data_IF_848262341423
#
_entry.id   IF_848262341423
#
_cell.length_a   1.000
_cell.length_b   1.000
_cell.length_c   1.000
_cell.angle_alpha   90.00
_cell.angle_beta   90.00
_cell.angle_gamma   90.00
#
_symmetry.space_group_name_H-M   'P 1'
#
loop_
_entity.id
_entity.type
_entity.pdbx_description
1 polymer ?
#
# COMPACT_ATOMS: atom_id res chain seq x y z
N UNK A 1 -80.97 57.13 -111.62
CA UNK A 1 -80.04 58.50 -110.71
C UNK A 1 -80.46 57.75 -109.42
N UNK A 2 -82.01 57.45 -109.23
CA UNK A 2 -81.73 56.84 -107.39
C UNK A 2 -81.62 55.36 -107.27
N UNK A 3 -81.61 54.62 -108.73
CA UNK A 3 -81.11 53.14 -108.44
C UNK A 3 -79.68 52.70 -108.31
N UNK A 4 -79.10 53.57 -109.02
CA UNK A 4 -77.65 53.74 -108.73
C UNK A 4 -76.88 53.88 -107.38
N UNK A 5 -77.61 54.60 -107.08
CA UNK A 5 -77.36 55.10 -105.43
C UNK A 5 -77.85 53.81 -104.09
N UNK A 6 -78.69 53.55 -104.42
CA UNK A 6 -79.63 52.58 -103.71
C UNK A 6 -78.26 51.02 -103.74
N UNK A 7 -78.20 50.46 -105.17
CA UNK A 7 -76.71 49.61 -104.96
C UNK A 7 -76.06 49.90 -104.34
N UNK A 8 -75.61 51.34 -104.78
CA UNK A 8 -73.83 51.77 -103.70
C UNK A 8 -74.07 51.42 -102.49
N UNK A 9 -74.98 51.97 -101.88
CA UNK A 9 -75.60 51.67 -100.05
C UNK A 9 -75.56 50.67 -100.29
N UNK A 10 -76.24 49.57 -100.57
CA UNK A 10 -76.53 48.27 -100.83
C UNK A 10 -75.03 47.27 -101.04
N UNK A 11 -74.04 47.77 -101.80
CA UNK A 11 -72.89 47.98 -102.06
C UNK A 11 -71.94 48.07 -100.74
N UNK A 12 -72.12 49.22 -100.23
CA UNK A 12 -71.20 49.45 -98.91
C UNK A 12 -71.39 48.93 -97.95
N UNK A 13 -72.87 48.51 -97.99
CA UNK A 13 -72.99 47.93 -96.22
C UNK A 13 -72.89 46.17 -96.79
N UNK A 14 -72.75 45.93 -97.70
CA UNK A 14 -71.99 44.28 -98.06
C UNK A 14 -70.62 44.26 -97.71
N UNK A 15 -70.23 45.57 -98.22
CA UNK A 15 -68.54 45.26 -97.84
C UNK A 15 -67.98 45.66 -96.65
N UNK A 16 -68.81 46.53 -95.98
CA UNK A 16 -68.88 46.47 -94.39
C UNK A 16 -69.10 45.27 -94.05
N UNK A 17 -70.70 44.26 -93.62
CA UNK A 17 -70.57 43.64 -93.35
C UNK A 17 -69.30 42.17 -93.97
N UNK A 18 -68.87 41.81 -94.99
CA UNK A 18 -68.22 41.06 -95.10
C UNK A 18 -66.37 41.44 -93.86
N UNK A 19 -66.23 43.03 -94.50
CA UNK A 19 -65.00 43.59 -93.07
C UNK A 19 -65.32 42.78 -91.93
N UNK A 20 -66.40 42.81 -91.12
CA UNK A 20 -66.71 42.80 -90.54
C UNK A 20 -66.66 41.49 -89.53
N UNK A 21 -67.47 40.45 -91.00
CA UNK A 21 -67.15 38.84 -91.05
C UNK A 21 -65.57 38.31 -91.22
N UNK A 22 -64.43 39.09 -91.40
CA UNK A 22 -63.57 38.91 -91.77
C UNK A 22 -62.58 39.41 -90.71
N UNK A 23 -62.88 40.19 -89.65
CA UNK A 23 -63.00 41.04 -88.26
C UNK A 23 -63.20 39.79 -87.06
N UNK A 24 -64.43 39.54 -87.23
CA UNK A 24 -64.53 37.81 -86.27
C UNK A 24 -63.54 36.88 -86.50
N UNK A 25 -63.96 36.17 -87.88
CA UNK A 25 -63.22 34.88 -88.15
C UNK A 25 -61.70 36.10 -87.48
N UNK A 26 -60.67 36.65 -87.76
CA UNK A 26 -59.52 37.26 -87.23
C UNK A 26 -59.74 36.92 -85.24
N UNK A 27 -60.87 37.35 -84.90
CA UNK A 27 -60.79 37.05 -83.56
C UNK A 27 -61.21 35.91 -82.94
N UNK A 28 -61.60 35.39 -83.58
CA UNK A 28 -62.33 33.71 -83.59
C UNK A 28 -61.09 32.99 -83.35
N UNK A 29 -59.78 33.43 -84.36
CA UNK A 29 -58.28 32.62 -84.58
C UNK A 29 -57.90 33.23 -83.19
N UNK A 30 -57.89 34.64 -82.55
CA UNK A 30 -57.18 34.79 -81.38
C UNK A 30 -57.68 34.57 -80.34
N UNK A 31 -58.80 34.29 -80.05
CA UNK A 31 -59.30 34.02 -79.11
C UNK A 31 -59.16 32.28 -78.67
N UNK A 32 -58.97 30.87 -80.21
CA UNK A 32 -58.37 29.75 -79.84
C UNK A 32 -57.03 30.05 -79.84
N UNK A 33 -56.31 30.88 -80.00
CA UNK A 33 -54.91 30.83 -79.69
C UNK A 33 -54.41 31.29 -78.26
N UNK A 34 -55.71 32.32 -77.84
CA UNK A 34 -55.66 32.75 -76.38
C UNK A 34 -56.01 32.14 -75.18
N UNK A 35 -57.02 30.67 -75.70
CA UNK A 35 -57.30 29.31 -75.00
C UNK A 35 -56.01 28.65 -74.96
N UNK A 36 -55.78 28.57 -76.43
CA UNK A 36 -54.64 27.17 -76.32
C UNK A 36 -53.31 27.58 -74.87
N UNK A 37 -52.76 29.25 -74.86
CA UNK A 37 -52.22 29.67 -74.58
C UNK A 37 -52.23 29.61 -73.13
N UNK A 38 -53.27 29.91 -72.84
CA UNK A 38 -54.19 29.60 -71.38
C UNK A 38 -54.44 28.30 -70.58
N UNK A 39 -54.43 27.57 -71.48
CA UNK A 39 -54.15 25.91 -70.91
C UNK A 39 -53.21 25.84 -70.38
N UNK A 40 -52.12 25.94 -71.86
CA UNK A 40 -51.36 25.89 -71.67
C UNK A 40 -49.90 26.07 -70.15
N UNK A 41 -50.47 27.84 -69.64
CA UNK A 41 -50.16 28.27 -68.37
C UNK A 41 -50.67 27.74 -67.49
N UNK A 42 -51.77 27.53 -67.26
CA UNK A 42 -52.64 26.67 -66.16
C UNK A 42 -51.85 25.05 -65.87
N UNK A 43 -51.56 24.82 -67.33
CA UNK A 43 -50.35 23.27 -67.02
C UNK A 43 -49.27 23.51 -66.23
N UNK A 44 -48.68 24.91 -66.80
CA UNK A 44 -47.34 25.24 -66.25
C UNK A 44 -47.27 25.96 -64.43
N UNK A 45 -48.64 26.15 -64.48
CA UNK A 45 -48.57 26.72 -63.08
C UNK A 45 -48.85 25.39 -61.98
N UNK A 46 -49.51 24.53 -62.47
CA UNK A 46 -49.52 23.05 -61.71
C UNK A 46 -48.31 22.71 -61.54
N UNK A 47 -47.58 22.43 -62.48
CA UNK A 47 -45.91 21.75 -62.62
C UNK A 47 -45.14 22.93 -61.57
N UNK A 48 -45.22 23.94 -61.63
CA UNK A 48 -44.90 24.95 -60.17
C UNK A 48 -45.07 24.72 -59.19
N UNK A 49 -46.49 24.57 -58.83
CA UNK A 49 -47.10 24.13 -57.38
C UNK A 49 -46.53 22.88 -56.89
N UNK A 50 -46.43 22.17 -57.89
CA UNK A 50 -46.03 20.70 -57.30
C UNK A 50 -44.66 20.92 -56.78
N UNK A 51 -43.08 21.61 -57.71
CA UNK A 51 -42.53 21.39 -57.65
C UNK A 51 -42.25 22.67 -56.41
N UNK A 52 -42.60 23.44 -56.11
CA UNK A 52 -42.86 24.31 -54.92
C UNK A 52 -43.02 23.58 -53.27
N UNK A 53 -43.88 22.62 -53.83
CA UNK A 53 -44.30 21.63 -52.45
C UNK A 53 -43.22 20.52 -52.51
N UNK A 54 -42.71 20.00 -53.35
CA UNK A 54 -41.25 18.92 -53.37
C UNK A 54 -40.28 19.76 -52.49
N UNK A 55 -40.01 21.26 -52.92
CA UNK A 55 -38.71 21.82 -52.55
C UNK A 55 -38.89 22.25 -50.90
N UNK A 56 -39.96 22.33 -50.33
CA UNK A 56 -40.79 23.01 -49.22
C UNK A 56 -40.33 21.51 -48.19
N UNK A 57 -40.57 20.09 -48.66
CA UNK A 57 -40.11 18.95 -48.42
C UNK A 57 -39.16 19.01 -47.89
N UNK A 58 -38.01 19.24 -49.22
CA UNK A 58 -36.60 19.18 -48.72
C UNK A 58 -35.99 19.82 -47.57
N UNK A 59 -36.16 21.27 -48.15
CA UNK A 59 -36.07 22.20 -47.33
C UNK A 59 -36.17 21.74 -45.54
N UNK A 60 -37.47 21.29 -45.68
CA UNK A 60 -37.69 20.66 -43.75
C UNK A 60 -36.77 19.42 -43.58
N UNK A 61 -36.25 18.60 -44.60
CA UNK A 61 -35.20 17.57 -44.16
C UNK A 61 -33.75 17.68 -44.27
N UNK A 62 -33.65 18.89 -44.83
CA UNK A 62 -32.13 19.47 -44.35
C UNK A 62 -31.83 20.96 -42.96
N UNK A 63 -33.20 21.15 -42.56
CA UNK A 63 -33.13 21.65 -41.36
C UNK A 63 -33.09 20.50 -40.48
N UNK A 64 -33.70 19.45 -40.26
CA UNK A 64 -34.20 18.25 -39.82
C UNK A 64 -32.33 17.77 -39.67
N UNK A 65 -31.41 17.66 -40.39
CA UNK A 65 -30.46 17.30 -40.79
C UNK A 65 -29.51 17.64 -40.28
N UNK A 66 -29.58 19.50 -40.10
CA UNK A 66 -28.27 20.03 -39.88
C UNK A 66 -28.82 20.30 -38.08
N UNK A 67 -30.62 20.09 -37.63
CA UNK A 67 -30.55 19.63 -36.09
C UNK A 67 -30.04 18.67 -35.17
N UNK A 68 -29.75 17.71 -36.41
CA UNK A 68 -29.34 16.25 -35.75
C UNK A 68 -27.47 16.22 -35.64
N UNK A 69 -26.94 17.14 -36.92
CA UNK A 69 -25.76 17.42 -36.68
C UNK A 69 -24.92 18.44 -35.28
N UNK A 70 -25.93 18.80 -35.28
CA UNK A 70 -25.77 19.94 -34.24
C UNK A 70 -26.08 19.37 -32.59
N UNK A 71 -26.71 18.37 -32.44
CA UNK A 71 -26.96 16.59 -31.23
C UNK A 71 -25.73 16.10 -31.42
N UNK A 72 -25.09 15.36 -32.52
CA UNK A 72 -24.06 14.71 -32.25
C UNK A 72 -22.77 15.45 -31.98
N UNK A 73 -22.77 16.60 -32.45
CA UNK A 73 -21.32 17.59 -31.79
C UNK A 73 -21.62 17.64 -30.33
N UNK A 74 -22.76 18.72 -30.29
CA UNK A 74 -22.79 18.41 -28.55
C UNK A 74 -22.87 16.81 -27.64
N UNK A 75 -23.31 15.72 -27.92
CA UNK A 75 -22.87 14.65 -27.56
C UNK A 75 -21.29 14.32 -27.32
N UNK A 76 -20.81 14.30 -28.82
CA UNK A 76 -19.37 14.32 -28.82
C UNK A 76 -18.40 15.09 -27.95
N UNK A 77 -18.92 16.79 -27.58
CA UNK A 77 -18.49 17.02 -26.77
C UNK A 77 -18.65 16.49 -25.16
N UNK A 78 -19.74 15.91 -24.78
CA UNK A 78 -20.32 15.38 -23.66
C UNK A 78 -19.08 13.89 -23.15
N UNK A 79 -19.23 13.74 -24.70
CA UNK A 79 -18.82 12.22 -24.21
C UNK A 79 -17.06 12.27 -23.93
N UNK A 80 -16.26 13.52 -24.38
CA UNK A 80 -15.27 13.93 -23.90
C UNK A 80 -15.02 14.35 -22.86
N UNK A 81 -16.13 14.95 -22.32
CA UNK A 81 -16.00 15.62 -20.28
C UNK A 81 -15.96 14.45 -19.63
N UNK A 82 -17.17 13.42 -20.16
CA UNK A 82 -16.92 11.74 -19.29
C UNK A 82 -15.47 10.78 -19.76
N UNK A 83 -14.78 11.47 -20.37
CA UNK A 83 -13.30 10.51 -20.73
C UNK A 83 -12.65 11.24 -19.85
N UNK A 84 -12.44 12.58 -19.71
CA UNK A 84 -11.66 13.56 -18.75
C UNK A 84 -11.77 12.93 -17.46
N UNK A 85 -12.86 13.22 -17.06
CA UNK A 85 -13.40 12.72 -15.65
C UNK A 85 -13.23 11.40 -15.35
N UNK A 86 -13.72 10.21 -16.19
CA UNK A 86 -13.09 8.97 -15.82
C UNK A 86 -11.49 8.68 -15.65
N UNK A 87 -11.00 9.56 -16.31
CA UNK A 87 -9.30 9.61 -16.38
C UNK A 87 -8.91 10.12 -15.39
N UNK A 88 -9.43 11.47 -14.55
CA UNK A 88 -9.28 11.98 -13.54
C UNK A 88 -9.71 10.91 -12.21
N UNK A 89 -11.00 10.15 -12.30
CA UNK A 89 -11.16 9.21 -11.47
C UNK A 89 -9.99 8.03 -11.58
N UNK A 90 -9.55 7.65 -12.15
CA UNK A 90 -8.51 6.49 -12.35
C UNK A 90 -7.63 6.98 -11.48
N UNK A 91 -6.94 7.80 -11.70
CA UNK A 91 -5.67 8.70 -11.40
C UNK A 91 -6.37 8.53 -9.51
N UNK A 92 -7.53 9.14 -9.29
CA UNK A 92 -7.65 9.50 -7.65
C UNK A 92 -7.87 8.05 -6.99
N UNK A 93 -8.36 6.97 -7.96
CA UNK A 93 -8.25 5.46 -6.75
C UNK A 93 -7.22 5.01 -6.95
N UNK A 94 -6.39 5.17 -8.50
CA UNK A 94 -4.73 4.86 -7.89
C UNK A 94 -3.90 5.76 -6.75
N UNK A 95 -3.85 6.68 -6.62
CA UNK A 95 -3.28 7.21 -5.65
C UNK A 95 -3.88 6.82 -4.24
N UNK A 96 -5.41 6.59 -4.15
CA UNK A 96 -6.07 6.26 -2.83
C UNK A 96 -5.78 4.46 -2.23
N UNK A 97 -5.42 3.71 -3.66
CA UNK A 97 -4.65 1.96 -3.56
C UNK A 97 -3.36 2.32 -2.87
N UNK A 98 -2.84 3.38 -3.58
CA UNK A 98 -1.38 3.54 -2.99
C UNK A 98 -1.13 3.65 -1.03
N UNK A 99 -1.65 4.95 -0.92
CA UNK A 99 -2.14 5.05 0.79
C UNK A 99 -2.52 4.16 0.99
N UNK A 100 -3.80 3.49 0.78
CA UNK A 100 -4.23 2.34 1.70
C UNK A 100 -3.34 1.38 1.94
N UNK A 101 -2.47 0.92 0.81
CA UNK A 101 -1.08 0.08 0.79
C UNK A 101 -0.24 0.13 2.14
N UNK A 102 0.28 1.52 1.90
CA UNK A 102 1.16 1.94 2.64
C UNK A 102 0.48 1.99 4.23
N UNK A 103 -0.44 2.21 4.51
CA UNK A 103 -0.92 1.97 5.60
C UNK A 103 -1.13 0.62 6.03
N UNK A 104 -1.31 -0.17 5.37
CA UNK A 104 -1.11 -1.47 6.27
C UNK A 104 -0.08 -2.14 6.04
N UNK A 105 0.91 -1.43 5.40
CA UNK A 105 2.24 -2.20 5.95
C UNK A 105 2.74 -1.72 7.18
N UNK A 106 2.39 -0.21 7.85
CA UNK A 106 2.29 0.16 8.82
C UNK A 106 1.95 -0.39 9.75
N UNK A 107 0.31 -1.00 9.93
CA UNK A 107 -0.44 -1.35 10.43
C UNK A 107 0.28 -2.89 10.73
N UNK A 108 0.97 -3.82 9.91
CA UNK A 108 1.67 -5.07 10.40
C UNK A 108 2.69 -4.62 10.98
N UNK A 109 3.05 -3.42 11.10
CA UNK A 109 4.97 -3.13 11.71
C UNK A 109 4.38 -2.60 12.97
N UNK A 110 3.68 -2.16 13.29
CA UNK A 110 2.69 -1.91 14.63
C UNK A 110 2.13 -3.07 15.32
N UNK A 111 1.63 -3.73 14.88
CA UNK A 111 1.01 -5.42 15.65
C UNK A 111 2.81 -6.15 15.63
N UNK A 112 3.68 -6.27 14.55
CA UNK A 112 4.99 -6.83 15.28
C UNK A 112 6.09 -6.28 16.55
N UNK A 113 5.60 -5.21 16.31
CA UNK A 113 6.27 -4.62 17.64
C UNK A 113 5.22 -4.70 19.06
N UNK A 114 4.35 -4.44 19.14
CA UNK A 114 3.24 -4.56 19.80
C UNK A 114 3.32 -6.01 20.42
N UNK A 115 3.68 -7.39 19.63
CA UNK A 115 3.62 -8.47 20.04
C UNK A 115 5.29 -8.93 20.54
N UNK A 116 6.18 -7.78 20.32
CA UNK A 116 7.39 -7.85 20.98
C UNK A 116 7.32 -7.56 22.47
N UNK A 117 6.85 -6.22 22.33
CA UNK A 117 6.65 -5.31 23.72
C UNK A 117 6.00 -6.46 24.64
N UNK A 118 4.84 -7.12 24.22
CA UNK A 118 4.00 -8.26 25.09
C UNK A 118 4.40 -8.80 25.65
N UNK A 119 5.55 -9.74 24.31
CA UNK A 119 6.50 -10.62 24.93
C UNK A 119 7.70 -10.23 26.05
N UNK A 120 8.31 -9.20 25.96
CA UNK A 120 8.86 -8.74 26.96
C UNK A 120 8.47 -8.54 28.36
N UNK A 121 7.06 -7.95 28.32
CA UNK A 121 6.20 -7.58 29.66
C UNK A 121 6.30 -8.80 30.30
N UNK A 122 5.45 -10.10 29.43
CA UNK A 122 5.22 -10.99 30.39
C UNK A 122 6.38 -11.61 30.98
N UNK A 123 8.01 -11.94 30.15
CA UNK A 123 8.95 -11.98 30.62
C UNK A 123 9.53 -11.44 32.10
N UNK A 124 9.27 -9.98 31.64
CA UNK A 124 9.84 -9.56 33.63
C UNK A 124 8.54 -9.23 34.38
N UNK A 125 7.40 -9.64 33.66
CA UNK A 125 6.16 -9.97 35.18
C UNK A 125 6.60 -10.95 35.81
N UNK A 126 6.79 -12.37 35.03
CA UNK A 126 7.27 -13.73 35.33
C UNK A 126 8.24 -13.30 36.37
N UNK A 127 9.36 -13.02 36.27
CA UNK A 127 10.64 -12.88 36.96
C UNK A 127 10.70 -12.43 38.26
N UNK A 128 9.64 -11.11 38.26
CA UNK A 128 9.52 -10.28 39.53
C UNK A 128 8.86 -11.26 40.14
N UNK A 129 7.52 -12.17 39.72
CA UNK A 129 6.80 -12.68 40.73
C UNK A 129 7.15 -13.36 41.21
N UNK A 130 8.07 -14.45 40.60
CA UNK A 130 9.43 -15.54 41.08
C UNK A 130 10.39 -14.81 42.04
N UNK A 131 11.23 -14.04 41.72
CA UNK A 131 11.83 -13.25 42.79
C UNK A 131 10.98 -12.83 44.21
N UNK A 132 9.49 -12.74 44.35
CA UNK A 132 8.92 -11.83 44.95
C UNK A 132 8.64 -13.32 46.20
N UNK A 133 7.68 -14.13 45.70
CA UNK A 133 7.12 -15.13 46.33
C UNK A 133 8.42 -16.30 46.75
N UNK A 134 9.73 -16.25 45.88
CA UNK A 134 10.79 -16.93 46.58
C UNK A 134 11.38 -16.66 48.03
N UNK A 135 11.45 -14.89 48.01
CA UNK A 135 11.83 -14.29 48.86
C UNK A 135 10.63 -13.99 50.13
N UNK A 136 9.56 -14.23 49.94
CA UNK A 136 8.46 -14.75 50.83
C UNK A 136 8.38 -16.12 51.32
N UNK A 137 8.88 -17.00 50.56
CA UNK A 137 9.37 -18.41 51.17
C UNK A 137 10.15 -18.41 51.54
N UNK A 138 11.82 -17.70 51.53
CA UNK A 138 12.44 -18.03 52.48
C UNK A 138 12.36 -17.26 53.83
N UNK A 139 11.87 -15.96 53.48
CA UNK A 139 11.03 -15.22 55.07
C UNK A 139 10.78 -16.49 55.71
N UNK A 140 9.70 -17.41 55.78
CA UNK A 140 8.59 -17.77 56.14
C UNK A 140 9.38 -18.86 56.62
N UNK A 141 10.94 -19.87 56.23
CA UNK A 141 10.95 -20.81 56.84
C UNK A 141 12.48 -20.43 57.23
N UNK A 142 13.12 -19.76 57.13
CA UNK A 142 14.11 -18.91 58.35
C UNK A 142 13.69 -18.36 59.23
N UNK A 143 12.40 -17.59 59.39
CA UNK A 143 11.80 -17.25 60.99
C UNK A 143 11.79 -18.38 61.55
N UNK A 144 12.45 -18.19 62.85
CA UNK A 144 12.83 -18.92 63.99
C UNK A 144 13.55 -20.56 63.77
N UNK A 145 14.32 -20.82 62.44
CA UNK A 145 15.35 -21.81 62.71
C UNK A 145 16.65 -21.27 61.49
N UNK A 146 17.23 -21.27 62.74
CA UNK A 146 18.67 -20.35 61.89
C UNK A 146 19.55 -21.88 61.08
N UNK A 147 19.12 -23.10 61.76
CA UNK A 147 19.39 -24.11 60.50
C UNK A 147 18.83 -24.15 59.95
N UNK A 148 17.99 -23.58 59.13
CA UNK A 148 17.41 -24.00 57.35
C UNK A 148 17.90 -22.43 56.66
N UNK A 149 18.54 -23.02 55.65
CA UNK A 149 19.34 -22.35 54.43
C UNK A 149 18.18 -21.39 53.94
N UNK A 150 18.94 -20.10 53.89
CA UNK A 150 18.10 -19.41 52.79
C UNK A 150 17.82 -19.11 51.52
N UNK A 151 16.39 -19.76 51.46
CA UNK A 151 16.01 -20.34 50.55
C UNK A 151 15.60 -19.22 48.74
N UNK A 152 15.85 -17.92 49.33
CA UNK A 152 15.52 -16.28 49.24
C UNK A 152 17.04 -16.33 48.56
N UNK A 153 17.90 -16.31 49.10
CA UNK A 153 19.71 -15.97 48.38
C UNK A 153 19.80 -16.98 47.18
N UNK A 154 19.82 -15.69 46.30
CA UNK A 154 19.44 -15.74 44.76
C UNK A 154 21.53 -16.70 44.10
N UNK A 155 22.60 -16.78 44.99
CA UNK A 155 23.55 -17.32 45.34
C UNK A 155 23.85 -18.35 46.17
N UNK A 156 22.69 -18.97 46.37
CA UNK A 156 22.90 -20.48 46.93
C UNK A 156 23.78 -21.15 46.08
N UNK A 157 24.07 -22.40 46.90
CA UNK A 157 24.97 -23.95 45.75
C UNK A 157 24.01 -23.96 44.87
N UNK A 158 22.80 -24.51 45.30
CA UNK A 158 21.52 -25.18 44.14
C UNK A 158 21.02 -23.80 43.24
N UNK A 159 20.48 -23.27 43.66
CA UNK A 159 20.62 -22.00 42.85
C UNK A 159 20.84 -21.97 41.40
N UNK A 160 22.58 -21.35 42.15
CA UNK A 160 23.43 -21.66 40.81
C UNK A 160 23.45 -22.71 40.35
N UNK A 161 23.55 -23.65 40.51
CA UNK A 161 23.39 -25.12 39.91
C UNK A 161 22.57 -24.63 39.10
N UNK A 162 20.97 -24.70 39.54
CA UNK A 162 19.61 -24.32 38.54
C UNK A 162 19.65 -23.23 37.81
N UNK A 163 20.48 -22.32 38.14
CA UNK A 163 20.91 -20.99 37.02
C UNK A 163 21.61 -21.57 35.55
N UNK A 164 22.39 -22.60 36.38
CA UNK A 164 24.20 -23.15 35.24
C UNK A 164 23.08 -24.05 34.32
N UNK A 165 22.03 -24.67 34.59
CA UNK A 165 21.44 -25.83 34.18
C UNK A 165 20.35 -24.70 32.80
N UNK A 166 19.75 -23.81 33.56
CA UNK A 166 18.83 -22.91 32.47
C UNK A 166 19.60 -22.72 31.46
N UNK A 167 21.00 -21.66 31.88
CA UNK A 167 21.42 -21.35 31.09
C UNK A 167 21.54 -22.00 29.78
N UNK A 168 22.38 -23.60 29.60
CA UNK A 168 22.00 -24.53 28.75
C UNK A 168 20.84 -24.88 27.83
N UNK A 169 19.97 -24.86 28.74
CA UNK A 169 18.15 -24.97 28.06
C UNK A 169 17.79 -24.24 27.31
N UNK A 170 17.57 -22.89 28.13
CA UNK A 170 17.13 -21.63 27.48
C UNK A 170 17.73 -20.61 26.60
N UNK A 171 18.73 -20.33 27.00
CA UNK A 171 19.34 -19.16 26.57
C UNK A 171 20.52 -19.39 25.68
N UNK A 172 21.07 -20.17 25.65
CA UNK A 172 21.76 -21.57 24.38
C UNK A 172 21.06 -21.34 23.24
N UNK A 173 19.75 -21.95 23.57
CA UNK A 173 18.95 -22.17 22.60
C UNK A 173 18.75 -20.78 22.03
N UNK A 174 17.76 -19.61 22.72
CA UNK A 174 17.26 -18.38 22.08
C UNK A 174 18.15 -17.62 21.33
N UNK A 175 19.67 -17.82 22.02
CA UNK A 175 20.87 -17.09 21.12
C UNK A 175 21.25 -17.96 19.69
N UNK A 176 21.02 -19.05 19.99
CA UNK A 176 21.17 -19.91 18.30
C UNK A 176 20.15 -19.77 17.46
N UNK A 177 18.75 -19.07 17.64
CA UNK A 177 17.39 -19.03 16.96
C UNK A 177 17.79 -17.51 16.58
N UNK A 178 18.48 -16.78 17.38
CA UNK A 178 18.52 -15.25 16.89
C UNK A 178 20.10 -15.44 16.27
N UNK A 179 21.04 -16.33 16.36
CA UNK A 179 21.64 -16.39 14.88
C UNK A 179 21.21 -16.72 13.73
N UNK A 180 20.32 -17.40 14.11
CA UNK A 180 19.17 -17.99 12.61
C UNK A 180 19.26 -16.51 11.88
N UNK A 181 18.79 -15.54 12.90
CA UNK A 181 18.19 -14.39 12.22
C UNK A 181 19.52 -13.48 11.79
N UNK A 182 20.69 -13.65 12.12
CA UNK A 182 22.11 -13.53 11.74
C UNK A 182 22.89 -13.89 10.69
N UNK A 183 22.71 -15.24 10.03
CA UNK A 183 22.35 -15.37 9.00
C UNK A 183 21.63 -14.65 7.74
N UNK A 184 20.91 -14.09 8.01
CA UNK A 184 20.23 -13.14 7.09
C UNK A 184 21.15 -11.49 7.11
N UNK A 185 22.13 -11.20 7.95
CA UNK A 185 23.19 -10.17 8.13
C UNK A 185 24.27 -10.28 7.34
N UNK A 186 24.02 -11.24 6.75
CA UNK A 186 25.63 -11.64 5.73
C UNK A 186 25.44 -12.50 4.41
N UNK A 187 24.46 -11.62 3.10
CA UNK A 187 24.18 -12.43 2.37
C UNK A 187 25.47 -12.63 1.64
N UNK A 188 25.64 -13.68 1.04
CA UNK A 188 26.70 -14.57 0.16
C UNK A 188 27.69 -15.37 0.32
N UNK A 189 28.02 -15.52 1.87
CA UNK A 189 28.44 -16.62 2.87
C UNK A 189 27.94 -17.96 2.52
N UNK A 190 28.47 -18.84 2.21
CA UNK A 190 28.09 -20.13 2.88
C UNK A 190 27.73 -20.64 4.39
N UNK A 191 26.65 -21.33 4.37
CA UNK A 191 26.37 -22.01 5.54
C UNK A 191 27.33 -21.85 7.23
N UNK A 192 28.05 -22.77 6.66
CA UNK A 192 29.33 -23.50 6.85
C UNK A 192 30.30 -22.39 7.95
N UNK A 193 30.36 -21.09 6.62
CA UNK A 193 31.03 -20.32 7.08
C UNK A 193 30.52 -19.39 8.06
N UNK A 194 29.44 -18.92 7.90
CA UNK A 194 28.89 -18.06 8.89
C UNK A 194 28.59 -18.63 10.32
N UNK A 195 28.43 -19.52 10.57
CA UNK A 195 28.43 -20.73 11.44
C UNK A 195 29.60 -20.49 12.33
N UNK A 196 30.93 -20.76 11.36
CA UNK A 196 32.21 -20.60 12.27
C UNK A 196 32.46 -19.43 13.00
N UNK A 197 32.38 -18.25 12.12
CA UNK A 197 32.21 -16.73 12.54
C UNK A 197 31.42 -16.77 14.16
N UNK A 198 30.26 -17.39 14.12
CA UNK A 198 28.86 -16.92 15.61
C UNK A 198 29.70 -17.81 16.58
N UNK A 199 30.24 -19.27 16.48
CA UNK A 199 30.69 -20.10 17.08
C UNK A 199 32.28 -19.10 17.50
N UNK A 200 32.76 -18.42 16.79
CA UNK A 200 33.96 -18.09 17.60
C UNK A 200 33.33 -16.95 18.00
N UNK A 201 32.42 -15.84 17.99
CA UNK A 201 32.03 -14.57 18.43
C UNK A 201 31.36 -15.42 19.76
N UNK A 202 30.62 -16.51 19.86
CA UNK A 202 30.30 -16.77 21.24
C UNK A 202 31.50 -17.20 22.05
N UNK A 203 32.45 -18.11 21.69
CA UNK A 203 33.12 -18.24 22.44
C UNK A 203 33.85 -17.18 23.06
N UNK A 204 34.50 -16.26 22.50
CA UNK A 204 35.20 -14.62 22.75
C UNK A 204 34.35 -14.46 24.06
N UNK A 205 32.59 -14.36 23.99
CA UNK A 205 31.63 -13.87 24.99
C UNK A 205 32.41 -14.79 26.31
N UNK A 206 31.78 -15.76 25.88
CA UNK A 206 32.39 -16.94 27.07
C UNK A 206 33.66 -16.59 27.86
N UNK A 207 34.32 -16.71 26.87
CA UNK A 207 35.82 -16.64 27.76
C UNK A 207 36.10 -15.22 28.41
N UNK A 208 35.29 -13.87 27.58
CA UNK A 208 35.22 -12.49 28.45
C UNK A 208 34.78 -13.06 30.16
N UNK A 209 33.39 -13.44 30.00
CA UNK A 209 32.59 -13.56 31.23
C UNK A 209 33.42 -14.29 32.36
N UNK A 210 34.45 -15.43 31.84
CA UNK A 210 35.00 -16.71 32.03
C UNK A 210 35.84 -16.04 33.00
N UNK A 211 36.73 -15.40 32.56
CA UNK A 211 37.49 -14.34 33.03
C UNK A 211 37.24 -13.13 34.14
N UNK A 212 36.31 -12.82 33.55
CA UNK A 212 35.62 -11.55 34.88
C UNK A 212 35.15 -12.31 36.14
N UNK A 213 34.33 -13.54 35.75
CA UNK A 213 34.10 -14.47 37.04
C UNK A 213 35.39 -14.96 37.73
N UNK A 214 36.76 -15.36 36.93
CA UNK A 214 37.15 -15.58 37.85
C UNK A 214 38.20 -14.51 38.45
N UNK A 215 37.61 -12.98 38.22
CA UNK A 215 38.51 -12.08 38.43
C UNK A 215 38.01 -11.97 40.05
N UNK A 216 36.34 -11.66 39.65
CA UNK A 216 35.41 -11.40 41.08
C UNK A 216 35.83 -12.68 41.67
N UNK A 217 35.98 -13.60 41.42
CA UNK A 217 35.62 -15.16 42.68
C UNK A 217 37.09 -14.52 43.53
N UNK A 218 38.43 -14.52 43.05
CA UNK A 218 39.49 -14.44 43.38
C UNK A 218 39.58 -13.25 44.09
N UNK A 219 38.69 -12.18 44.05
CA UNK A 219 38.69 -10.68 44.89
C UNK A 219 38.15 -11.40 46.51
N UNK A 220 37.14 -12.18 46.11
CA UNK A 220 36.04 -12.52 47.09
C UNK A 220 37.03 -13.49 47.85
N UNK A 221 37.61 -14.28 47.48
CA UNK A 221 38.57 -15.15 48.52
C UNK A 221 39.74 -14.32 49.04
N UNK A 222 40.00 -13.30 47.98
CA UNK A 222 40.66 -12.55 49.31
C UNK A 222 40.48 -11.67 50.39
N UNK A 223 39.13 -11.63 50.29
CA UNK A 223 38.56 -10.57 51.32
C UNK A 223 37.54 -11.27 52.40
N UNK A 224 37.54 -12.32 51.77
CA UNK A 224 37.01 -13.39 52.77
C UNK A 224 38.44 -13.78 53.71
N UNK A 225 39.68 -14.35 53.28
CA UNK A 225 40.96 -14.47 53.97
C UNK A 225 40.84 -13.34 54.83
N UNK A 226 41.15 -11.96 54.41
CA UNK A 226 41.27 -11.22 55.42
C UNK A 226 41.08 -11.07 56.31
N UNK A 227 39.26 -11.42 56.06
CA UNK A 227 38.08 -10.55 57.46
C UNK A 227 38.58 -11.97 58.30
N UNK A 228 38.83 -13.38 57.49
CA UNK A 228 39.20 -14.54 58.90
C UNK A 228 39.99 -13.70 59.62
N UNK A 229 41.18 -13.11 58.54
CA UNK A 229 42.66 -13.38 59.30
C UNK A 229 42.35 -11.84 60.67
N UNK A 230 41.66 -11.51 60.06
CA UNK A 230 41.43 -10.17 61.46
C UNK A 230 40.88 -10.59 62.48
N UNK A 231 39.66 -11.92 62.21
CA UNK A 231 38.76 -12.35 63.16
C UNK A 231 39.65 -12.95 64.06
N UNK A 232 40.96 -13.45 63.09
CA UNK A 232 41.69 -14.56 64.02
C UNK A 232 42.92 -13.68 64.75
N UNK A 233 43.02 -12.33 64.44
CA UNK A 233 44.09 -11.76 65.55
C UNK A 233 44.94 -12.15 64.88
N UNK A 234 45.40 -12.62 63.44
CA UNK A 234 46.67 -12.91 62.65
C UNK A 234 47.13 -11.62 61.99
N UNK A 235 48.10 -11.04 62.29
CA UNK A 235 49.04 -9.70 61.48
C UNK A 235 49.22 -10.12 60.14
N UNK A 236 48.96 -10.42 58.95
CA UNK A 236 49.25 -11.26 57.72
C UNK A 236 50.10 -9.72 56.83
N UNK A 237 50.97 -9.90 57.14
CA UNK A 237 51.64 -8.44 56.33
C UNK A 237 52.16 -8.68 55.18
N UNK A 238 52.11 -10.20 53.74
CA UNK A 238 52.15 -10.38 52.78
C UNK A 238 51.48 -11.19 51.89
N UNK A 239 51.15 -11.31 50.42
CA UNK A 239 50.31 -12.22 49.56
C UNK A 239 50.82 -13.32 49.89
N UNK A 240 52.41 -13.98 49.74
CA UNK A 240 52.91 -15.03 49.96
C UNK A 240 52.27 -16.02 51.05
N UNK A 241 51.72 -15.18 52.43
CA UNK A 241 50.91 -15.82 53.70
C UNK A 241 50.15 -16.13 53.68
N UNK A 242 49.32 -15.33 52.20
CA UNK A 242 48.11 -16.06 52.47
C UNK A 242 47.77 -17.23 51.79
N UNK A 243 48.37 -17.77 50.66
CA UNK A 243 48.51 -19.36 50.41
C UNK A 243 49.19 -20.15 51.15
N UNK A 244 49.50 -19.88 52.42
CA UNK A 244 49.58 -20.74 52.99
C UNK A 244 48.63 -21.43 54.40
N UNK A 245 47.21 -20.99 54.44
CA UNK A 245 46.28 -21.01 55.03
C UNK A 245 45.55 -22.19 54.65
N UNK A 246 45.30 -22.85 55.80
CA UNK A 246 44.38 -24.95 55.50
C UNK A 246 43.21 -24.58 54.84
N UNK A 247 43.17 -24.99 53.74
CA UNK A 247 42.41 -25.04 52.63
C UNK A 247 42.61 -24.05 51.33
N UNK A 248 43.58 -23.44 51.51
CA UNK A 248 44.31 -22.90 50.20
C UNK A 248 44.90 -23.95 49.16
N UNK A 249 45.43 -25.29 49.67
CA UNK A 249 45.77 -26.53 49.25
C UNK A 249 45.12 -26.98 47.91
N UNK A 250 43.98 -27.29 47.80
CA UNK A 250 43.20 -27.18 46.89
C UNK A 250 42.99 -26.75 45.80
N UNK A 251 42.82 -25.61 46.43
CA UNK A 251 43.36 -24.28 44.91
C UNK A 251 44.58 -24.31 44.20
N UNK A 252 46.03 -24.93 44.92
CA UNK A 252 47.30 -24.99 43.91
C UNK A 252 47.07 -26.40 43.14
N UNK A 253 46.33 -26.90 43.22
CA UNK A 253 46.21 -28.41 42.62
C UNK A 253 45.29 -28.13 41.78
N UNK A 254 44.60 -27.79 41.38
CA UNK A 254 43.91 -26.88 40.39
C UNK A 254 44.97 -25.99 39.31
N UNK A 255 45.68 -25.05 40.08
CA UNK A 255 46.38 -24.27 39.27
C UNK A 255 47.52 -24.50 38.60
N UNK A 256 48.04 -26.06 38.83
CA UNK A 256 49.43 -26.89 38.04
C UNK A 256 48.61 -27.66 37.24
N UNK A 257 47.13 -27.87 37.42
CA UNK A 257 47.00 -29.01 36.52
C UNK A 257 46.68 -28.47 34.85
N UNK A 258 46.16 -26.92 34.66
CA UNK A 258 45.53 -26.21 33.79
C UNK A 258 47.43 -25.41 32.82
N UNK A 259 47.99 -25.62 33.64
CA UNK A 259 49.81 -25.16 32.76
C UNK A 259 49.56 -25.43 31.55
N UNK A 260 49.83 -27.01 31.81
CA UNK A 260 50.04 -28.23 30.83
C UNK A 260 49.37 -28.62 30.03
N UNK A 261 47.96 -27.51 29.47
CA UNK A 261 47.12 -27.80 28.42
C UNK A 261 47.47 -26.55 27.78
N UNK A 262 48.09 -25.68 28.07
CA UNK A 262 48.72 -24.71 26.77
C UNK A 262 49.61 -24.58 26.33
N UNK A 263 50.29 -25.94 26.11
CA UNK A 263 51.57 -25.74 24.21
C UNK A 263 50.19 -26.75 23.46
#
# INVERSE_FOLDING_TARGET
TERTRELNEKCVSVANWTDKQREFRSNEKKIKELHSTNCNLQNQCGKLQQQSFELQKILERERQQQNLLQENEELKTRLKQMDNWIKQQKCNTQKLMSTIEQQRLQISKFEQDLLRVKKILIINLRYLLFERLSSMAGEKLTKGNPSITDLGDPNRPMRIGEKYGELYDNEWTDALDSVDSIHNCFPGLKKAEQEEIVIHHMYRLLMCCFRECRNISMKQIQNIGQKVAEAMCLDIKSEEELSTLPGCKEVQIYRRQNSEDHM
#
